data_IF_928915259582
#
_entry.id   IF_928915259582
#
_cell.length_a   1.000
_cell.length_b   1.000
_cell.length_c   1.000
_cell.angle_alpha   90.00
_cell.angle_beta   90.00
_cell.angle_gamma   90.00
#
_symmetry.space_group_name_H-M   'P 1'
#
loop_
_entity.id
_entity.type
_entity.pdbx_description
1 polymer ?
#
# COMPACT_ATOMS: atom_id res chain seq x y z
N UNK A 1 -14.90 14.48 19.86
CA UNK A 1 -15.50 15.03 19.04
C UNK A 1 -15.61 14.02 17.77
N UNK A 2 -16.40 13.61 17.48
CA UNK A 2 -16.32 12.68 16.17
C UNK A 2 -16.11 13.42 14.88
N UNK A 3 -15.13 13.33 13.78
CA UNK A 3 -15.01 13.83 12.68
C UNK A 3 -15.10 13.13 11.55
N UNK A 4 -15.41 13.41 10.36
CA UNK A 4 -15.37 12.59 9.06
C UNK A 4 -14.89 13.93 8.12
N UNK A 5 -14.09 12.93 6.92
CA UNK A 5 -13.74 13.86 5.86
C UNK A 5 -14.65 13.59 4.80
N UNK A 6 -14.14 14.21 3.42
CA UNK A 6 -15.13 14.30 2.60
C UNK A 6 -14.67 13.05 1.71
N UNK A 7 -13.84 11.38 2.37
CA UNK A 7 -13.67 10.45 1.75
C UNK A 7 -14.08 9.52 2.31
N UNK A 8 -15.11 10.19 3.74
CA UNK A 8 -15.95 8.96 4.74
C UNK A 8 -15.18 8.26 5.72
N UNK A 9 -13.74 9.00 5.89
CA UNK A 9 -12.92 8.33 7.10
C UNK A 9 -13.67 9.17 8.44
N UNK A 10 -13.98 8.15 9.58
CA UNK A 10 -14.10 8.77 10.91
C UNK A 10 -12.98 8.62 12.14
N UNK A 11 -12.59 9.99 12.75
CA UNK A 11 -11.89 9.46 13.66
C UNK A 11 -12.54 10.48 14.91
N UNK A 12 -11.90 10.52 15.77
CA UNK A 12 -12.08 11.22 17.23
C UNK A 12 -10.82 12.29 17.18
N UNK A 13 -11.06 13.37 17.58
CA UNK A 13 -10.16 14.66 17.88
C UNK A 13 -10.50 15.47 18.90
N UNK A 14 -9.86 16.60 19.02
CA UNK A 14 -10.80 17.52 19.79
C UNK A 14 -10.57 19.08 18.78
N UNK A 15 -11.73 19.92 19.01
CA UNK A 15 -12.18 21.19 17.92
C UNK A 15 -10.74 22.03 18.24
N UNK A 16 -10.30 22.06 19.30
CA UNK A 16 -8.89 23.15 19.30
C UNK A 16 -7.34 22.56 17.96
N UNK A 17 -7.76 20.67 18.20
CA UNK A 17 -6.62 20.29 16.98
C UNK A 17 -7.15 20.68 15.69
N UNK A 18 -8.22 20.33 15.33
CA UNK A 18 -8.76 20.12 14.04
C UNK A 18 -8.63 21.99 13.30
N UNK A 19 -9.03 22.42 14.23
CA UNK A 19 -8.78 24.29 14.20
C UNK A 19 -7.33 25.45 13.96
N UNK A 20 -6.85 24.37 14.85
CA UNK A 20 -5.29 25.08 15.24
C UNK A 20 -3.97 24.36 14.71
N UNK A 21 -3.93 23.08 14.84
CA UNK A 21 -2.81 22.36 15.23
C UNK A 21 -2.93 21.91 13.15
N UNK A 22 -3.68 21.63 11.92
CA UNK A 22 -3.72 21.29 10.93
C UNK A 22 -3.99 20.07 10.76
N UNK A 23 -4.53 19.40 11.83
CA UNK A 23 -4.59 17.91 12.22
C UNK A 23 -5.74 17.48 11.86
N UNK A 24 -6.05 17.95 10.33
CA UNK A 24 -7.32 17.32 9.78
C UNK A 24 -7.12 16.09 9.70
N UNK A 25 -8.10 14.99 9.22
CA UNK A 25 -7.78 13.60 8.72
C UNK A 25 -6.23 12.89 8.88
N UNK A 26 -6.57 12.14 10.02
CA UNK A 26 -4.90 11.68 9.73
C UNK A 26 -4.82 10.66 8.84
N UNK A 27 -5.60 9.80 8.31
CA UNK A 27 -5.66 8.52 7.23
C UNK A 27 -5.38 9.56 5.72
N UNK A 28 -5.53 10.84 5.82
CA UNK A 28 -5.02 11.53 4.75
C UNK A 28 -3.73 12.51 4.70
N UNK A 29 -3.48 12.54 6.24
CA UNK A 29 -2.48 13.43 6.01
C UNK A 29 -1.08 12.10 5.99
N UNK A 30 -1.06 11.71 6.90
CA UNK A 30 -0.28 10.14 6.99
C UNK A 30 0.28 9.76 5.28
N UNK A 31 1.51 9.42 4.63
CA UNK A 31 1.99 8.55 4.12
C UNK A 31 1.03 7.43 4.08
N UNK A 32 0.14 7.00 3.02
CA UNK A 32 -1.08 5.61 3.00
C UNK A 32 0.02 4.36 3.54
N UNK A 33 1.10 4.64 2.88
CA UNK A 33 2.10 3.14 2.96
C UNK A 33 2.24 2.93 4.79
N UNK A 34 2.34 4.16 5.33
CA UNK A 34 3.05 4.04 6.54
C UNK A 34 1.61 3.78 7.17
N UNK A 35 0.76 4.52 7.21
CA UNK A 35 -1.13 4.01 7.76
C UNK A 35 -0.98 2.22 7.21
N UNK A 36 -1.07 1.95 6.26
CA UNK A 36 -1.15 0.53 5.87
C UNK A 36 -0.13 -0.70 6.92
N UNK A 37 1.46 0.24 6.65
CA UNK A 37 2.58 -0.65 8.01
C UNK A 37 1.72 -0.61 9.22
N UNK A 38 1.77 0.29 9.49
CA UNK A 38 0.56 0.59 11.29
C UNK A 38 0.00 -0.78 11.69
N UNK A 39 -0.99 -0.27 10.25
CA UNK A 39 -2.25 -1.33 10.80
C UNK A 39 -1.58 -2.56 10.76
N UNK A 40 -1.25 -3.12 9.86
CA UNK A 40 -0.68 -4.55 9.84
C UNK A 40 0.43 -5.24 10.37
N UNK A 41 1.12 -3.91 11.25
CA UNK A 41 1.98 -4.41 11.90
C UNK A 41 1.17 -4.62 13.76
N UNK A 42 0.06 -3.63 13.88
CA UNK A 42 -0.87 -4.20 15.02
C UNK A 42 -1.27 -5.39 15.02
N UNK A 43 -1.46 -5.99 14.18
CA UNK A 43 -2.45 -7.28 13.92
C UNK A 43 -1.08 -8.68 13.69
N UNK A 44 -0.47 -8.98 12.94
CA UNK A 44 0.70 -9.60 12.48
C UNK A 44 1.93 -9.05 12.83
N UNK A 45 2.68 -8.19 13.75
CA UNK A 45 3.44 -7.79 14.25
C UNK A 45 4.84 -7.17 12.93
N UNK A 46 5.71 -6.70 13.40
CA UNK A 46 6.69 -5.96 12.04
C UNK A 46 6.78 -6.69 10.95
N UNK A 47 6.35 -5.65 9.54
CA UNK A 47 6.85 -6.75 8.52
C UNK A 47 8.62 -7.31 8.06
N UNK A 48 8.99 -7.70 6.85
CA UNK A 48 10.49 -8.19 6.63
C UNK A 48 11.26 -7.00 6.63
N UNK A 49 12.45 -6.59 6.32
CA UNK A 49 13.36 -5.30 6.72
C UNK A 49 13.51 -5.50 5.13
N UNK A 50 13.18 -6.54 4.47
CA UNK A 50 13.58 -6.77 3.05
C UNK A 50 12.87 -6.36 2.25
N UNK A 51 13.08 -5.25 1.72
CA UNK A 51 12.28 -4.41 0.55
C UNK A 51 12.60 -4.81 -0.95
N UNK A 52 13.57 -5.75 -1.33
CA UNK A 52 13.81 -6.09 -2.66
C UNK A 52 14.47 -7.35 -2.55
N UNK A 53 13.41 -8.16 -2.39
CA UNK A 53 13.82 -9.74 -2.30
C UNK A 53 14.90 -9.92 -4.19
N UNK A 54 15.45 -10.87 -3.14
CA UNK A 54 16.04 -11.27 -4.44
C UNK A 54 15.66 -11.66 -5.88
N UNK A 55 14.55 -12.68 -5.50
CA UNK A 55 13.44 -13.05 -6.88
C UNK A 55 12.94 -12.14 -7.36
N UNK A 56 12.91 -10.97 -7.17
CA UNK A 56 12.84 -9.54 -8.16
C UNK A 56 13.45 -9.08 -8.97
N UNK A 57 15.09 -9.75 -9.00
CA UNK A 57 16.01 -9.04 -9.54
C UNK A 57 15.50 -9.43 -10.73
N UNK A 58 16.01 -8.87 -12.16
CA UNK A 58 15.86 -9.03 -13.26
C UNK A 58 17.39 -8.13 -14.70
N UNK A 59 17.53 -8.67 -15.34
CA UNK A 59 18.49 -7.75 -16.05
C UNK A 59 18.51 -6.03 -16.18
N UNK A 60 16.91 -6.02 -16.43
CA UNK A 60 16.47 -4.20 -16.74
C UNK A 60 16.51 -3.54 -15.01
N UNK A 61 16.38 -4.36 -14.22
CA UNK A 61 16.31 -3.74 -12.61
C UNK A 61 17.45 -4.88 -11.76
N UNK A 62 18.75 -4.48 -12.15
CA UNK A 62 19.68 -5.68 -11.46
C UNK A 62 19.64 -5.45 -9.32
N UNK A 63 18.79 -4.10 -9.62
CA UNK A 63 18.69 -3.73 -7.93
C UNK A 63 17.17 -4.60 -7.21
N UNK A 64 16.71 -5.38 -8.30
CA UNK A 64 15.24 -5.72 -7.65
C UNK A 64 13.96 -4.55 -7.97
N UNK A 65 12.87 -4.96 -7.83
CA UNK A 65 11.64 -4.89 -7.53
C UNK A 65 11.37 -4.57 -6.53
N UNK A 66 10.37 -3.03 -5.78
CA UNK A 66 10.64 -2.63 -4.47
C UNK A 66 9.32 -3.50 -3.83
N UNK A 67 9.20 -4.11 -2.86
CA UNK A 67 7.56 -4.37 -2.24
C UNK A 67 7.61 -3.46 -1.16
N UNK A 68 6.69 -2.83 -0.80
CA UNK A 68 6.25 -2.15 0.20
C UNK A 68 6.00 -2.13 1.23
N UNK A 69 5.27 -3.69 1.73
CA UNK A 69 5.07 -4.04 3.02
C UNK A 69 4.92 -5.34 3.02
N UNK A 70 6.14 -6.57 3.27
CA UNK A 70 6.88 -7.92 2.59
C UNK A 70 6.71 -8.71 3.93
N UNK A 71 5.84 -9.47 4.09
CA UNK A 71 5.62 -11.04 5.26
C UNK A 71 5.94 -12.36 4.49
N UNK A 72 7.48 -12.59 4.06
CA UNK A 72 7.65 -14.08 3.92
C UNK A 72 7.39 -14.99 4.56
N UNK A 73 7.26 -14.72 6.00
CA UNK A 73 6.46 -16.19 6.83
C UNK A 73 4.76 -16.48 6.54
N UNK A 74 4.83 -15.58 6.00
CA UNK A 74 3.37 -15.54 5.67
C UNK A 74 2.44 -16.13 3.95
N UNK A 75 3.65 -15.55 3.42
CA UNK A 75 3.41 -15.79 1.79
C UNK A 75 3.00 -14.75 1.02
N UNK A 76 3.29 -13.61 1.59
CA UNK A 76 2.61 -12.70 0.79
C UNK A 76 2.96 -11.12 1.06
N UNK A 77 2.49 -10.09 0.40
CA UNK A 77 2.88 -8.54 0.47
C UNK A 77 1.61 -7.68 0.03
N UNK A 78 1.51 -6.91 0.68
CA UNK A 78 0.91 -5.30 0.16
C UNK A 78 1.61 -4.65 -0.23
N UNK A 79 1.04 -3.98 -1.40
CA UNK A 79 1.17 -2.90 -2.36
C UNK A 79 0.20 -1.74 -2.20
N UNK A 80 0.73 -0.50 -2.04
CA UNK A 80 -0.17 0.37 -1.51
C UNK A 80 -0.18 1.59 -3.17
N UNK A 81 -1.32 1.63 -3.74
CA UNK A 81 -1.61 1.41 -5.15
C UNK A 81 -1.63 3.26 -5.13
N UNK A 82 -1.24 4.41 -5.54
CA UNK A 82 -1.27 5.49 -5.37
C UNK A 82 -2.26 5.92 -6.82
N UNK A 83 -2.82 7.06 -6.86
CA UNK A 83 -3.75 7.74 -7.75
C UNK A 83 -3.22 7.71 -9.32
N UNK A 84 -1.64 7.63 -9.48
CA UNK A 84 -0.86 7.09 -10.82
C UNK A 84 -1.07 5.55 -11.43
N UNK A 85 -1.35 5.04 -10.33
CA UNK A 85 -1.92 3.90 -11.15
C UNK A 85 -3.09 3.29 -11.94
N UNK A 86 -4.14 4.22 -11.78
CA UNK A 86 -5.03 3.82 -12.15
C UNK A 86 -5.42 5.12 -13.40
N UNK A 87 -4.69 5.78 -13.13
CA UNK A 87 -4.41 7.23 -14.89
C UNK A 87 -3.54 8.02 -14.63
N UNK A 88 -3.47 8.16 -16.00
CA UNK A 88 -2.30 8.99 -16.41
C UNK A 88 -2.46 10.81 -16.14
N UNK A 89 -1.85 10.63 -14.90
CA UNK A 89 -1.47 12.07 -14.21
C UNK A 89 -0.45 12.47 -14.71
N UNK A 90 -0.84 13.98 -15.33
CA UNK A 90 1.07 14.55 -15.75
C UNK A 90 1.70 15.29 -15.28
N UNK A 91 1.46 14.54 -13.99
CA UNK A 91 2.62 14.99 -12.52
C UNK A 91 3.83 14.01 -12.87
N UNK A 92 2.68 12.66 -12.83
CA UNK A 92 4.06 11.27 -12.71
C UNK A 92 4.55 10.12 -14.12
N UNK A 93 3.22 10.70 -15.32
CA UNK A 93 3.47 10.79 -16.67
C UNK A 93 3.64 11.82 -17.30
N UNK A 94 5.00 11.71 -17.81
CA UNK A 94 5.11 12.71 -19.27
C UNK A 94 4.82 12.14 -20.35
N UNK A 95 4.48 11.08 -20.52
CA UNK A 95 3.81 10.46 -21.70
C UNK A 95 3.40 9.35 -21.70
N UNK A 96 2.25 8.60 -22.69
CA UNK A 96 1.93 7.26 -22.51
C UNK A 96 2.55 5.83 -22.49
N UNK A 97 3.38 6.16 -22.75
CA UNK A 97 4.75 5.19 -22.93
C UNK A 97 5.44 4.87 -21.66
N UNK A 98 5.73 6.05 -20.75
CA UNK A 98 6.18 5.58 -19.25
C UNK A 98 4.93 5.24 -18.43
N UNK A 99 3.71 5.06 -19.06
CA UNK A 99 2.28 4.42 -18.04
C UNK A 99 2.05 2.79 -18.74
N UNK A 100 2.16 3.00 -19.66
CA UNK A 100 2.60 1.32 -20.60
C UNK A 100 3.95 0.76 -19.75
N UNK A 101 4.78 1.39 -19.64
CA UNK A 101 6.49 0.59 -18.87
C UNK A 101 5.68 0.72 -17.36
N UNK A 102 4.64 1.43 -16.77
CA UNK A 102 4.47 1.20 -15.41
C UNK A 102 3.36 -0.16 -15.42
N UNK A 103 2.10 0.04 -16.12
CA UNK A 103 2.02 -1.13 -16.14
C UNK A 103 2.73 -2.61 -16.44
N UNK A 104 3.43 -2.68 -17.43
CA UNK A 104 4.40 -3.91 -17.63
C UNK A 104 4.96 -4.34 -16.32
N UNK A 105 5.82 -3.17 -16.11
CA UNK A 105 6.29 -3.39 -14.51
C UNK A 105 5.47 -3.55 -13.17
N UNK A 106 4.30 -3.41 -13.19
CA UNK A 106 3.44 -3.99 -12.56
C UNK A 106 3.39 -5.40 -12.48
N UNK A 107 2.92 -5.59 -13.76
CA UNK A 107 2.63 -6.96 -14.27
C UNK A 107 3.71 -8.01 -13.93
N UNK A 108 4.74 -7.59 -14.17
CA UNK A 108 6.41 -8.25 -14.14
C UNK A 108 6.02 -8.79 -12.61
N UNK A 109 5.78 -7.88 -11.62
CA UNK A 109 5.98 -8.01 -10.04
C UNK A 109 4.85 -8.64 -10.10
N UNK A 110 4.35 -8.78 -10.30
CA UNK A 110 3.04 -9.82 -10.02
C UNK A 110 3.07 -11.24 -10.34
N UNK A 111 3.74 -11.72 -11.76
CA UNK A 111 4.37 -13.00 -11.87
C UNK A 111 5.35 -13.27 -11.35
N UNK A 112 6.76 -12.18 -11.09
CA UNK A 112 7.40 -12.65 -10.05
C UNK A 112 7.37 -13.42 -8.75
N UNK A 113 6.63 -12.64 -7.99
CA UNK A 113 5.81 -13.28 -7.11
C UNK A 113 4.89 -14.25 -6.52
N UNK A 114 3.91 -14.34 -7.87
CA UNK A 114 3.02 -15.84 -8.18
C UNK A 114 4.63 -17.26 -7.96
N UNK A 115 5.32 -16.95 -9.18
CA UNK A 115 6.01 -17.88 -9.58
C UNK A 115 7.21 -18.16 -8.08
N UNK A 116 7.20 -17.56 -7.21
CA UNK A 116 8.15 -17.31 -5.62
C UNK A 116 7.03 -17.81 -4.59
N UNK A 117 5.57 -18.43 -4.69
CA UNK A 117 4.51 -18.28 -3.94
C UNK A 117 4.49 -17.02 -3.04
N UNK A 118 4.66 -16.10 -3.63
CA UNK A 118 4.20 -14.62 -2.11
C UNK A 118 2.89 -13.83 -3.53
N UNK A 119 2.14 -14.18 -2.38
CA UNK A 119 0.53 -13.53 -2.81
C UNK A 119 0.80 -11.86 -2.75
N UNK A 120 0.13 -11.22 -3.92
CA UNK A 120 0.60 -9.33 -3.65
C UNK A 120 -1.60 -9.42 -3.25
N UNK A 121 -1.54 -8.79 -2.27
CA UNK A 121 -2.40 -7.87 -1.99
C UNK A 121 -2.12 -6.28 -1.97
N UNK A 122 -3.57 -5.77 -3.08
CA UNK A 122 -3.46 -4.81 -3.30
C UNK A 122 -3.93 -3.57 -2.08
N UNK A 123 -3.85 -2.42 -1.51
CA UNK A 123 -4.83 -1.34 -1.20
C UNK A 123 -4.68 0.00 -1.58
N UNK A 124 -5.48 0.59 -2.40
CA UNK A 124 -5.70 1.55 -3.17
C UNK A 124 -5.77 3.26 -2.16
N UNK A 125 -4.88 4.39 -2.79
CA UNK A 125 -5.07 5.52 -1.75
C UNK A 125 -6.54 5.63 -1.29
N UNK A 126 -7.88 5.35 -1.86
CA UNK A 126 -8.58 6.27 -1.14
C UNK A 126 -9.27 5.05 -0.55
N UNK A 127 -8.77 3.87 -0.44
CA UNK A 127 -9.20 2.90 0.58
C UNK A 127 -9.22 3.27 2.55
N UNK A 128 -9.78 2.63 3.14
CA UNK A 128 -9.45 2.64 4.68
C UNK A 128 -8.83 1.46 4.96
N UNK A 129 -7.44 1.51 5.09
CA UNK A 129 -6.74 0.50 5.46
C UNK A 129 -7.26 -0.23 7.17
N UNK A 130 -7.82 0.79 7.90
CA UNK A 130 -8.31 -0.18 9.09
C UNK A 130 -10.05 -0.99 8.67
N UNK A 131 -10.34 -0.88 7.13
CA UNK A 131 -11.14 -1.90 6.95
C UNK A 131 -10.54 -3.07 5.46
N UNK A 132 -9.93 -2.61 4.63
CA UNK A 132 -9.07 -3.28 4.14
C UNK A 132 -8.03 -4.18 4.09
N UNK A 133 -7.22 -4.14 4.63
CA UNK A 133 -6.35 -5.23 4.81
C UNK A 133 -6.87 -6.15 6.18
N UNK A 134 -7.55 -5.74 7.35
CA UNK A 134 -8.42 -7.26 7.97
C UNK A 134 -9.25 -8.25 7.00
N UNK A 135 -9.73 -7.69 5.75
CA UNK A 135 -10.47 -7.90 4.83
C UNK A 135 -9.56 -8.90 4.19
N UNK A 136 -8.23 -8.57 3.60
CA UNK A 136 -7.13 -9.07 2.99
C UNK A 136 -6.88 -10.26 3.86
N UNK A 137 -6.37 -9.88 4.63
CA UNK A 137 -6.05 -10.98 6.03
C UNK A 137 -6.91 -12.47 6.18
N UNK A 138 -7.91 -12.23 6.41
CA UNK A 138 -9.07 -12.88 6.59
C UNK A 138 -9.04 -14.04 5.65
N UNK A 139 -9.12 -13.36 3.93
CA UNK A 139 -8.94 -13.89 2.85
C UNK A 139 -7.99 -14.87 2.68
N UNK A 140 -6.71 -14.63 3.27
CA UNK A 140 -5.65 -15.28 3.55
C UNK A 140 -5.68 -16.70 4.65
N UNK A 141 -6.68 -16.49 5.42
CA UNK A 141 -6.99 -17.08 6.52
C UNK A 141 -5.80 -16.85 7.64
N UNK A 142 -5.26 -15.68 7.70
CA UNK A 142 -4.14 -15.20 8.63
C UNK A 142 -4.65 -15.10 9.99
N UNK A 143 -6.45 -14.60 9.86
CA UNK A 143 -7.14 -13.83 11.01
C UNK A 143 -9.05 -14.44 11.06
N UNK A 144 -9.27 -14.74 11.74
CA UNK A 144 -11.01 -14.73 11.67
C UNK A 144 -11.68 -14.00 11.69
#
# INVERSE_FOLDING_TARGET
MQWMCNKGHKWFSSFNCIKHSKTWCPYCLNKHENLCCKVITNILGPPSSIRRPDFLKIPEHPRGLELDIYYPQYGFSIEVQGKQHEQHVKYFHKDLEEFEKQLMRDQLKKELCEKNSIVLRYVWYYEDPYVVIPVHLRELGLIE
#
